data_IF_497654476321
#
_entry.id   IF_497654476321
#
_cell.length_a   1.000
_cell.length_b   1.000
_cell.length_c   1.000
_cell.angle_alpha   90.00
_cell.angle_beta   90.00
_cell.angle_gamma   90.00
#
_symmetry.space_group_name_H-M   'P 1'
#
loop_
_entity.id
_entity.type
_entity.pdbx_description
1 polymer ?
#
# COMPACT_ATOMS: atom_id res chain seq x y z
N UNK A 1 10.58 2.55 2.16
CA UNK A 1 11.45 2.18 2.72
C UNK A 1 10.26 1.07 3.49
N UNK A 2 11.12 -0.36 3.50
CA UNK A 2 10.26 -1.29 4.08
C UNK A 2 10.77 -1.82 5.79
N UNK A 3 10.02 -2.08 6.25
CA UNK A 3 10.13 -3.06 7.64
C UNK A 3 11.11 -4.38 6.91
N UNK A 4 12.13 -5.02 6.79
CA UNK A 4 12.77 -6.33 6.77
C UNK A 4 12.64 -7.20 7.44
N UNK A 5 12.32 -7.01 8.96
CA UNK A 5 12.46 -7.70 9.54
C UNK A 5 10.42 -8.00 9.86
N UNK A 6 10.02 -7.51 9.75
CA UNK A 6 8.26 -7.88 9.70
C UNK A 6 8.03 -8.71 7.92
N UNK A 7 8.59 -8.20 7.16
CA UNK A 7 8.48 -9.42 5.99
C UNK A 7 9.29 -10.78 6.09
N UNK A 8 10.29 -10.71 6.26
CA UNK A 8 10.96 -11.72 6.97
C UNK A 8 10.53 -12.68 7.72
N UNK A 9 9.55 -11.84 9.03
CA UNK A 9 8.94 -12.38 9.69
C UNK A 9 7.77 -13.17 8.97
N UNK A 10 6.93 -12.58 8.49
CA UNK A 10 5.90 -13.09 7.66
C UNK A 10 6.29 -14.07 6.64
N UNK A 11 7.58 -14.06 5.79
CA UNK A 11 7.72 -15.21 4.92
C UNK A 11 8.75 -16.08 5.55
N UNK A 12 8.80 -16.29 7.08
CA UNK A 12 8.94 -17.84 7.23
C UNK A 12 7.91 -18.64 7.85
N UNK A 13 6.71 -17.57 8.55
CA UNK A 13 5.64 -18.48 8.56
C UNK A 13 5.36 -19.12 8.06
N UNK A 14 4.29 -18.42 6.40
CA UNK A 14 3.86 -18.79 5.39
C UNK A 14 4.84 -19.17 3.87
N UNK A 15 6.15 -18.65 3.92
CA UNK A 15 6.97 -19.05 2.72
C UNK A 15 6.95 -18.18 1.74
N UNK A 16 8.26 -17.56 1.36
CA UNK A 16 8.43 -16.50 0.29
C UNK A 16 7.28 -16.38 -1.03
N UNK A 17 7.26 -17.95 -1.25
CA UNK A 17 6.41 -17.56 -2.48
C UNK A 17 5.35 -17.53 -2.34
N UNK A 18 4.06 -17.65 -1.28
CA UNK A 18 3.33 -17.29 -0.49
C UNK A 18 3.11 -15.68 -0.64
N UNK A 19 4.20 -15.07 0.27
CA UNK A 19 4.01 -13.81 0.90
C UNK A 19 4.34 -13.05 -0.95
N UNK A 20 4.86 -13.14 -1.66
CA UNK A 20 5.36 -13.22 -2.93
C UNK A 20 3.60 -12.93 -3.82
N UNK A 21 3.27 -13.94 -3.81
CA UNK A 21 1.59 -13.53 -4.24
C UNK A 21 0.79 -13.14 -3.67
N UNK A 22 0.66 -12.55 -2.62
CA UNK A 22 -0.02 -11.78 -1.70
C UNK A 22 0.09 -10.34 -1.97
N UNK A 23 1.65 -9.68 -1.69
CA UNK A 23 2.17 -8.40 -2.30
C UNK A 23 1.98 -8.31 -3.90
N UNK A 24 1.84 -8.76 -5.07
CA UNK A 24 1.35 -8.89 -6.23
C UNK A 24 -0.12 -8.29 -6.55
N UNK A 25 -1.00 -9.76 -5.97
CA UNK A 25 -2.27 -9.23 -5.71
C UNK A 25 -2.60 -7.92 -4.88
N UNK A 26 -2.21 -8.00 -3.58
CA UNK A 26 -2.15 -6.46 -3.06
C UNK A 26 -1.92 -5.14 -4.19
N UNK A 27 -0.82 -5.17 -4.80
CA UNK A 27 -0.33 -4.01 -5.55
C UNK A 27 -1.38 -3.71 -6.66
N UNK A 28 -2.01 -5.08 -6.99
CA UNK A 28 -2.93 -4.98 -8.43
C UNK A 28 -4.78 -4.50 -8.00
N UNK A 29 -4.66 -4.92 -6.50
CA UNK A 29 -5.67 -4.34 -6.03
C UNK A 29 -6.02 -2.89 -5.70
N UNK A 30 -5.04 -2.95 -4.77
CA UNK A 30 -4.68 -1.17 -4.77
C UNK A 30 -4.69 -0.62 -5.49
N UNK A 31 -4.09 -0.39 -6.80
CA UNK A 31 -3.63 0.49 -7.76
C UNK A 31 -5.32 0.15 -8.12
N UNK A 32 -5.79 -0.46 -8.56
CA UNK A 32 -7.02 -0.60 -9.14
C UNK A 32 -7.99 0.44 -8.60
N UNK A 33 -8.06 0.62 -7.12
CA UNK A 33 -9.03 0.69 -6.21
C UNK A 33 -8.58 2.39 -6.22
N UNK A 34 -7.32 2.84 -5.88
CA UNK A 34 -7.36 4.34 -6.39
C UNK A 34 -7.09 4.74 -7.35
N UNK A 35 -6.60 4.44 -8.50
CA UNK A 35 -6.76 4.52 -9.89
C UNK A 35 -8.65 5.09 -9.95
N UNK A 36 -9.94 4.27 -9.30
CA UNK A 36 -11.12 4.29 -9.26
C UNK A 36 -10.90 5.79 -8.81
N UNK A 37 -10.69 5.86 -7.49
CA UNK A 37 -10.53 7.28 -6.71
C UNK A 37 -10.44 7.85 -7.23
N UNK A 38 -9.26 8.28 -7.97
CA UNK A 38 -8.70 9.49 -8.64
C UNK A 38 -9.74 10.22 -9.68
N UNK A 39 -10.12 9.16 -10.16
CA UNK A 39 -10.97 9.62 -11.48
C UNK A 39 -12.68 9.96 -11.32
N UNK A 40 -13.23 9.74 -9.84
CA UNK A 40 -14.48 10.02 -9.17
C UNK A 40 -14.22 11.48 -8.58
N UNK A 41 -13.45 12.19 -8.98
CA UNK A 41 -12.81 14.20 -8.43
C UNK A 41 -14.43 14.34 -7.50
N UNK A 42 -13.86 13.41 -6.48
CA UNK A 42 -14.74 13.08 -5.18
C UNK A 42 -14.24 14.55 -4.31
N UNK A 43 -15.54 15.48 -4.41
CA UNK A 43 -15.43 16.33 -3.43
C UNK A 43 -14.98 16.01 -2.27
N UNK A 44 -14.35 17.00 -1.51
CA UNK A 44 -13.78 16.54 0.21
C UNK A 44 -14.49 15.55 0.66
N UNK A 45 -13.63 14.50 1.22
CA UNK A 45 -13.95 13.64 2.60
C UNK A 45 -15.04 13.01 2.35
N UNK A 46 -14.78 11.89 1.20
CA UNK A 46 -15.79 10.64 1.12
C UNK A 46 -15.18 9.74 2.10
N UNK A 47 -16.40 9.35 3.07
CA UNK A 47 -16.25 8.92 3.88
C UNK A 47 -15.37 6.71 3.35
N UNK A 48 -15.55 6.77 2.12
CA UNK A 48 -15.15 5.68 0.83
C UNK A 48 -13.65 6.09 0.88
N UNK A 49 -13.13 6.72 0.37
CA UNK A 49 -11.39 7.27 0.59
C UNK A 49 -10.97 7.26 1.78
N UNK A 50 -11.59 7.63 2.88
CA UNK A 50 -10.90 6.74 4.40
C UNK A 50 -11.10 5.68 4.50
N UNK A 51 -12.04 5.01 4.22
CA UNK A 51 -12.47 3.34 4.52
C UNK A 51 -11.09 2.63 3.62
N UNK A 52 -11.16 2.93 2.46
CA UNK A 52 -10.33 2.75 1.26
C UNK A 52 -8.78 2.84 1.99
N UNK A 53 -8.10 3.70 2.07
CA UNK A 53 -6.98 3.70 3.06
C UNK A 53 -6.65 3.41 3.97
N UNK A 54 -8.09 3.52 4.76
CA UNK A 54 -7.61 2.70 6.15
C UNK A 54 -7.30 0.87 6.21
N UNK A 55 -7.99 0.48 4.98
CA UNK A 55 -7.51 -0.91 4.52
C UNK A 55 -7.07 -0.79 4.07
N UNK A 56 -6.38 -0.55 2.93
CA UNK A 56 -5.20 -0.51 2.41
C UNK A 56 -3.75 -0.73 3.28
N UNK A 57 -3.54 1.09 4.31
CA UNK A 57 -2.71 1.12 5.27
C UNK A 57 -2.84 -0.35 6.22
N UNK A 58 -3.57 -0.85 7.00
CA UNK A 58 -3.68 -2.51 7.51
C UNK A 58 -3.19 -3.60 6.81
N UNK A 59 -3.52 -3.47 5.60
CA UNK A 59 -2.57 -4.49 4.37
C UNK A 59 -0.86 -4.39 4.40
N UNK A 60 -0.75 -3.07 4.07
CA UNK A 60 0.56 -2.22 3.36
C UNK A 60 1.63 -2.78 5.04
N UNK A 61 1.05 -2.53 6.35
CA UNK A 61 1.84 -2.65 7.33
C UNK A 61 1.59 -4.27 7.97
N UNK A 62 1.09 -5.33 7.48
CA UNK A 62 1.75 -6.43 7.27
C UNK A 62 2.74 -6.55 6.57
N UNK A 63 3.28 -6.09 5.57
CA UNK A 63 4.33 -6.30 4.53
C UNK A 63 5.62 -5.75 5.22
N UNK A 64 5.42 -4.50 6.15
CA UNK A 64 5.92 -3.33 6.36
C UNK A 64 6.44 -2.59 5.53
N UNK A 65 5.29 -1.95 4.59
CA UNK A 65 5.57 -0.70 3.95
C UNK A 65 5.37 0.34 4.12
N UNK A 66 6.54 0.89 5.44
CA UNK A 66 6.00 1.92 6.19
C UNK A 66 5.68 3.54 5.80
N UNK A 67 6.31 3.98 4.58
CA UNK A 67 6.10 4.87 3.63
C UNK A 67 4.63 5.01 3.42
N UNK A 68 4.50 4.03 2.68
CA UNK A 68 2.74 3.64 2.19
C UNK A 68 2.02 4.15 2.98
N UNK A 69 2.27 3.42 3.93
CA UNK A 69 1.62 3.35 5.39
C UNK A 69 1.57 5.29 6.00
N UNK A 70 2.47 5.51 6.35
CA UNK A 70 2.81 6.95 6.89
C UNK A 70 2.00 8.13 5.77
N UNK A 71 2.12 7.65 4.53
CA UNK A 71 1.64 8.65 3.29
C UNK A 71 -0.08 8.10 3.34
N UNK A 72 -0.92 6.91 3.13
CA UNK A 72 -2.03 6.54 3.49
C UNK A 72 -2.51 7.02 4.47
N UNK A 73 -2.13 7.04 5.47
CA UNK A 73 -2.57 7.84 6.70
C UNK A 73 -2.92 9.27 7.14
N UNK A 74 -1.89 9.73 6.38
CA UNK A 74 -1.22 11.20 6.22
C UNK A 74 -2.34 12.08 5.25
N UNK A 75 -2.80 11.17 4.39
CA UNK A 75 -3.95 11.37 3.21
C UNK A 75 -5.39 11.29 3.57
N UNK A 76 -5.63 10.41 5.33
CA UNK A 76 -6.97 10.22 5.83
C UNK A 76 -6.98 11.68 6.82
N UNK A 77 -6.22 11.87 7.18
CA UNK A 77 -5.96 13.37 8.15
C UNK A 77 -6.27 14.27 7.25
N UNK A 78 -6.01 14.40 6.33
CA UNK A 78 -5.64 15.90 5.60
C UNK A 78 -6.96 15.67 3.97
N UNK A 79 -7.93 16.11 4.38
CA UNK A 79 -9.25 16.30 3.52
C UNK A 79 -9.19 17.11 2.25
N UNK A 80 -7.86 17.92 1.99
CA UNK A 80 -8.34 19.13 1.11
C UNK A 80 -7.60 19.64 -0.28
N UNK A 81 -6.32 18.39 -0.06
CA UNK A 81 -5.90 18.14 -1.42
C UNK A 81 -5.29 17.00 -1.83
N UNK A 82 -6.20 15.50 -2.00
CA UNK A 82 -5.56 14.27 -1.85
C UNK A 82 -4.98 13.99 -3.22
N UNK A 83 -5.64 14.53 -4.90
CA UNK A 83 -5.22 13.92 -6.15
C UNK A 83 -3.56 13.74 -5.79
N UNK A 84 -2.95 14.14 -5.27
CA UNK A 84 -1.34 14.65 -5.82
C UNK A 84 -1.17 13.36 -4.93
N UNK A 85 -1.06 13.09 -3.67
CA UNK A 85 -0.78 12.28 -2.90
C UNK A 85 -1.34 11.09 -3.13
N UNK A 86 -2.38 10.78 -3.84
CA UNK A 86 -2.86 9.43 -4.04
C UNK A 86 -2.08 9.11 -5.68
N UNK A 87 -1.56 9.81 -6.35
CA UNK A 87 -0.77 9.79 -7.44
C UNK A 87 1.00 9.13 -6.89
N UNK A 88 1.37 9.86 -6.04
CA UNK A 88 2.39 9.80 -5.11
C UNK A 88 2.13 8.57 -4.15
N UNK A 89 0.97 7.85 -3.82
CA UNK A 89 1.02 6.75 -3.01
C UNK A 89 1.24 5.56 -3.76
N UNK A 90 0.51 5.73 -5.33
CA UNK A 90 0.98 4.56 -6.22
C UNK A 90 1.97 4.34 -6.37
N UNK A 91 3.13 5.67 -6.73
CA UNK A 91 4.56 5.39 -7.02
C UNK A 91 5.16 4.95 -5.37
N UNK A 92 4.81 5.20 -4.33
CA UNK A 92 5.55 4.45 -3.24
C UNK A 92 4.79 2.71 -3.50
N UNK A 93 3.90 2.82 -3.42
CA UNK A 93 2.86 1.25 -3.44
C UNK A 93 4.22 0.39 -4.25
N UNK A 94 4.42 0.56 -5.16
CA UNK A 94 4.97 0.36 -6.81
C UNK A 94 6.43 -0.05 -6.21
N UNK A 95 6.61 0.86 -5.80
CA UNK A 95 8.58 0.86 -5.07
C UNK A 95 8.51 0.03 -3.80
N UNK A 96 7.61 0.23 -2.84
CA UNK A 96 7.74 -1.01 -2.16
C UNK A 96 7.51 -2.60 -2.35
N UNK A 97 6.78 -2.78 -3.43
CA UNK A 97 6.14 -3.69 -3.77
C UNK A 97 7.59 -4.94 -4.50
N UNK A 98 8.14 -3.48 -5.24
CA UNK A 98 9.64 -4.08 -6.36
C UNK A 98 10.83 -4.62 -5.40
N UNK A 99 10.69 -4.01 -4.17
CA UNK A 99 12.06 -3.56 -3.12
C UNK A 99 11.12 -5.49 -2.11
N UNK A 100 10.13 -5.37 -2.00
CA UNK A 100 9.51 -6.64 -1.58
C UNK A 100 10.27 -7.88 -1.94
N UNK A 101 9.80 -7.71 -3.26
CA UNK A 101 10.19 -8.92 -4.33
C UNK A 101 11.49 -9.00 -4.26
N UNK A 102 12.52 -7.67 -4.52
CA UNK A 102 13.32 -8.34 -4.10
C UNK A 102 14.00 -9.00 -2.99
N UNK A 103 13.85 -8.88 -1.86
CA UNK A 103 13.70 -9.61 -0.77
C UNK A 103 13.66 -10.83 -0.74
N UNK A 104 12.33 -10.97 -1.38
CA UNK A 104 11.94 -12.36 -1.28
C UNK A 104 12.55 -13.45 -2.32
N UNK A 105 12.88 -12.75 -3.01
CA UNK A 105 13.27 -13.63 -4.47
C UNK A 105 15.09 -13.89 -3.94
N UNK A 106 15.69 -13.51 -3.38
CA UNK A 106 17.28 -13.72 -3.25
C UNK A 106 17.78 -14.60 -1.69
N UNK A 107 16.12 -15.31 -1.30
CA UNK A 107 16.47 -15.47 -0.10
C UNK A 107 15.93 -17.17 -0.23
#
# INVERSE_FOLDING_TARGET
MICEEQLNGLAKVIGNKIVLSYINEFERESLAAIDNNIHLKCTKGSEEIWQLLHKLSGTAKTFGFLDFCELAEDIQRNTEIYHDKLEELKSILKKNTNEATFLLQYD
#
